data_IF_438913199606
#
_entry.id   IF_438913199606
#
_cell.length_a   1.000
_cell.length_b   1.000
_cell.length_c   1.000
_cell.angle_alpha   90.00
_cell.angle_beta   90.00
_cell.angle_gamma   90.00
#
_symmetry.space_group_name_H-M   'P 1'
#
loop_
_entity.id
_entity.type
_entity.pdbx_description
1 polymer ?
#
# COMPACT_ATOMS: atom_id res chain seq x y z
N UNK A 1 -20.15 11.71 -5.03
CA UNK A 1 -19.37 10.82 -6.10
C UNK A 1 -18.02 11.57 -6.24
N UNK A 2 -18.03 12.77 -7.03
CA UNK A 2 -16.85 13.68 -7.05
C UNK A 2 -16.35 13.89 -5.79
N UNK A 3 -16.46 14.44 -5.10
CA UNK A 3 -16.02 14.81 -3.41
C UNK A 3 -15.31 13.45 -3.25
N UNK A 4 -15.73 12.00 -2.78
CA UNK A 4 -14.98 11.12 -2.72
C UNK A 4 -14.11 10.54 -3.94
N UNK A 5 -13.94 10.38 -4.72
CA UNK A 5 -12.94 10.50 -5.79
C UNK A 5 -12.05 11.28 -5.95
N UNK A 6 -12.38 12.77 -5.57
CA UNK A 6 -11.40 13.52 -5.38
C UNK A 6 -10.88 13.08 -3.83
N UNK A 7 -10.88 12.89 -2.87
CA UNK A 7 -10.66 13.15 -1.67
C UNK A 7 -10.04 11.29 -1.66
N UNK A 8 -10.03 10.44 -2.23
CA UNK A 8 -9.80 9.53 -2.40
C UNK A 8 -8.19 9.39 -2.93
N UNK A 9 -8.21 10.32 -3.94
CA UNK A 9 -6.75 10.29 -4.90
C UNK A 9 -6.42 11.05 -4.16
N UNK A 10 -6.61 12.26 -3.36
CA UNK A 10 -5.32 12.78 -2.37
C UNK A 10 -4.94 11.51 -1.21
N UNK A 11 -6.38 10.44 -0.69
CA UNK A 11 -5.40 9.80 0.09
C UNK A 11 -4.39 8.82 -0.11
N UNK A 12 -4.38 8.60 -1.84
CA UNK A 12 -3.71 8.00 -1.77
C UNK A 12 -1.87 8.78 -2.79
N UNK A 13 -2.12 9.89 -3.10
CA UNK A 13 -1.62 10.30 -3.38
C UNK A 13 -0.40 10.73 -2.25
N UNK A 14 -1.08 11.32 -0.61
CA UNK A 14 -0.37 10.65 0.41
C UNK A 14 0.35 9.74 0.77
N UNK A 15 -0.65 8.69 0.65
CA UNK A 15 -0.10 7.04 0.61
C UNK A 15 0.92 6.95 0.03
N UNK A 16 1.89 7.18 -1.28
CA UNK A 16 2.21 7.36 -2.27
C UNK A 16 3.93 8.43 -1.33
N UNK A 17 3.30 9.29 -0.62
CA UNK A 17 4.41 10.43 -0.15
C UNK A 17 5.01 9.69 1.07
N UNK A 18 3.90 8.70 1.79
CA UNK A 18 4.19 8.25 3.11
C UNK A 18 5.04 7.04 2.94
N UNK A 19 4.95 6.38 1.76
CA UNK A 19 5.52 5.10 1.41
C UNK A 19 7.10 5.55 1.55
N UNK A 20 7.15 6.54 -0.03
CA UNK A 20 8.62 7.63 -0.07
C UNK A 20 9.40 7.78 1.26
N UNK A 21 8.75 8.55 1.98
CA UNK A 21 9.30 8.60 3.07
C UNK A 21 9.90 7.58 4.17
N UNK A 22 8.97 6.52 4.14
CA UNK A 22 9.30 5.39 5.00
C UNK A 22 10.41 4.26 4.17
N UNK A 23 10.52 4.33 3.18
CA UNK A 23 11.73 3.56 2.15
C UNK A 23 12.89 4.98 2.50
N UNK A 24 13.33 5.58 3.13
CA UNK A 24 14.19 6.74 3.05
C UNK A 24 14.72 6.18 4.83
N UNK A 25 14.06 5.60 5.43
CA UNK A 25 14.22 5.58 6.71
C UNK A 25 13.21 7.11 7.95
N UNK A 26 12.74 7.65 7.07
CA UNK A 26 11.80 8.35 7.81
C UNK A 26 9.93 7.97 7.92
N UNK A 27 10.06 7.29 9.11
CA UNK A 27 8.95 6.44 9.52
C UNK A 27 8.21 6.79 10.32
N UNK A 28 6.70 7.65 10.21
CA UNK A 28 6.11 8.05 10.99
C UNK A 28 4.45 6.60 10.86
N UNK A 29 4.86 6.41 12.25
CA UNK A 29 3.56 5.32 12.19
C UNK A 29 2.55 5.88 12.24
N UNK A 30 2.00 6.90 12.94
CA UNK A 30 0.57 7.16 13.45
C UNK A 30 0.53 8.32 12.06
N UNK A 31 1.20 8.44 10.95
CA UNK A 31 0.46 8.87 9.23
C UNK A 31 0.38 7.50 8.51
N UNK A 32 1.12 6.44 8.40
CA UNK A 32 0.37 4.87 7.83
C UNK A 32 -0.77 5.20 9.34
N UNK A 33 -0.75 4.35 10.08
CA UNK A 33 -2.34 4.31 10.58
C UNK A 33 -3.15 4.58 10.02
N UNK A 34 -2.77 6.19 10.23
CA UNK A 34 -4.21 7.19 9.77
C UNK A 34 -5.03 6.98 8.18
N UNK A 35 -3.81 6.08 7.59
CA UNK A 35 -4.71 5.97 6.09
C UNK A 35 -6.25 4.65 6.40
N UNK A 36 -5.85 4.02 7.59
CA UNK A 36 -6.27 2.73 7.08
C UNK A 36 -7.77 2.77 8.40
N UNK A 37 -8.90 1.98 8.21
CA UNK A 37 -9.83 2.08 8.95
C UNK A 37 -9.73 1.34 10.40
N UNK A 38 -10.43 1.53 11.39
CA UNK A 38 -9.89 1.02 12.37
C UNK A 38 -9.84 -0.46 12.83
N UNK A 39 -10.67 -1.26 11.12
CA UNK A 39 -10.53 -2.69 11.38
C UNK A 39 -11.07 -2.99 9.82
N UNK A 40 -9.47 -4.17 9.24
CA UNK A 40 -9.24 -3.95 7.54
C UNK A 40 -9.51 -5.75 7.69
N UNK A 41 -9.50 -5.75 6.25
CA UNK A 41 -9.50 -7.18 5.34
C UNK A 41 -8.38 -6.74 4.51
N UNK A 42 -7.40 -7.95 4.87
CA UNK A 42 -6.25 -8.45 4.15
C UNK A 42 -6.42 -9.63 2.81
N UNK A 43 -6.21 -9.66 1.72
CA UNK A 43 -6.50 -10.47 0.86
C UNK A 43 -5.16 -11.19 -0.33
N UNK A 44 -4.53 -11.94 0.21
CA UNK A 44 -4.01 -12.51 -1.07
C UNK A 44 -4.06 -13.47 -1.57
N UNK A 45 -3.23 -14.35 -2.27
CA UNK A 45 -3.34 -15.41 -2.35
C UNK A 45 -3.10 -17.16 -1.57
N UNK A 46 -2.24 -16.64 -0.42
CA UNK A 46 -2.26 -17.41 0.96
C UNK A 46 -3.56 -17.09 1.57
N UNK A 47 -4.74 -16.65 1.26
CA UNK A 47 -5.94 -16.06 2.22
C UNK A 47 -6.51 -14.70 2.50
N UNK A 48 -7.10 -14.75 3.75
CA UNK A 48 -8.00 -13.75 3.79
C UNK A 48 -7.40 -13.39 5.59
N UNK A 49 -7.43 -12.59 5.89
CA UNK A 49 -6.22 -12.26 7.20
C UNK A 49 -7.47 -10.72 7.58
N UNK A 50 -7.53 -10.60 8.44
CA UNK A 50 -8.51 -9.70 9.67
C UNK A 50 -7.75 -9.12 10.12
N UNK A 51 -7.62 -7.94 11.02
CA UNK A 51 -6.87 -6.75 11.32
C UNK A 51 -7.54 -5.86 11.99
N UNK A 52 -7.16 -5.30 13.08
CA UNK A 52 -7.27 -4.05 13.95
C UNK A 52 -5.80 -3.12 13.64
N UNK A 53 -6.58 -1.59 13.74
CA UNK A 53 -5.46 -0.50 13.97
C UNK A 53 -5.12 -0.36 15.06
N UNK A 54 -3.98 -1.54 15.51
CA UNK A 54 -3.83 -0.34 16.89
C UNK A 54 -2.19 -0.47 16.95
N UNK A 55 -1.17 -0.89 18.08
CA UNK A 55 -0.09 -0.49 18.27
C UNK A 55 0.41 -1.68 17.52
N UNK A 56 -0.12 -3.06 17.61
CA UNK A 56 0.15 -4.15 16.72
C UNK A 56 0.64 -4.18 15.55
N UNK A 57 -0.32 -3.37 14.52
CA UNK A 57 -0.22 -2.91 13.17
C UNK A 57 0.65 -2.35 12.99
N UNK A 58 1.45 -0.99 13.96
CA UNK A 58 2.41 -0.37 13.57
C UNK A 58 3.38 -0.88 13.56
N UNK A 59 3.65 -1.87 14.42
CA UNK A 59 4.86 -2.81 14.58
C UNK A 59 4.91 -3.51 13.48
N UNK A 60 3.87 -4.14 12.76
CA UNK A 60 4.20 -4.99 11.28
C UNK A 60 4.14 -4.22 10.58
N UNK A 61 3.95 -3.07 10.41
CA UNK A 61 3.82 -2.22 8.89
C UNK A 61 5.83 -1.93 9.40
N UNK A 62 5.96 -1.55 10.84
CA UNK A 62 7.75 -0.81 10.64
C UNK A 62 8.63 -1.54 10.29
N UNK A 63 7.97 -2.97 10.76
CA UNK A 63 9.12 -4.66 10.13
C UNK A 63 9.02 -4.69 8.65
N UNK A 64 7.47 -4.34 8.21
CA UNK A 64 7.60 -4.52 6.68
C UNK A 64 8.45 -3.47 6.04
N UNK A 65 8.44 -1.90 6.45
CA UNK A 65 9.32 -1.18 5.80
C UNK A 65 10.13 -1.41 6.07
N UNK A 66 11.12 -1.96 7.17
CA UNK A 66 12.44 -2.57 7.54
C UNK A 66 12.77 -3.65 6.50
N UNK A 67 12.12 -4.60 6.26
CA UNK A 67 12.19 -5.35 5.50
C UNK A 67 12.79 -4.74 3.82
N UNK A 68 11.61 -4.14 3.21
CA UNK A 68 12.19 -3.34 2.24
C UNK A 68 13.23 -2.76 1.76
N UNK A 69 13.32 -2.18 2.87
CA UNK A 69 14.90 -1.78 3.03
C UNK A 69 16.10 -2.16 2.74
N UNK A 70 15.84 -3.38 3.77
CA UNK A 70 17.16 -4.65 4.17
C UNK A 70 16.84 -5.12 2.19
N UNK A 71 16.12 -5.70 1.87
CA UNK A 71 15.77 -6.12 0.51
C UNK A 71 16.26 -5.41 -1.04
N UNK A 72 16.62 -3.83 -1.00
CA UNK A 72 17.03 -3.21 -1.49
C UNK A 72 15.94 -2.33 -2.18
N UNK A 73 14.54 -2.28 -1.54
CA UNK A 73 13.75 -1.31 -2.38
C UNK A 73 14.13 0.29 -2.15
N UNK A 74 14.44 0.08 -3.41
CA UNK A 74 14.83 2.17 -3.68
C UNK A 74 13.85 3.20 -4.03
N UNK A 75 12.61 2.67 -4.28
CA UNK A 75 11.20 3.38 -4.58
C UNK A 75 10.13 2.52 -5.04
N UNK A 76 9.19 3.37 -4.61
CA UNK A 76 7.48 2.81 -4.75
C UNK A 76 7.05 3.91 -5.66
N UNK A 77 6.31 3.61 -6.70
CA UNK A 77 5.66 4.95 -7.06
C UNK A 77 4.50 4.62 -7.74
N UNK A 78 3.38 5.44 -7.57
CA UNK A 78 2.40 5.02 -8.18
C UNK A 78 2.31 5.66 -9.41
N UNK A 79 2.17 4.36 -10.28
CA UNK A 79 1.96 4.24 -11.95
C UNK A 79 0.77 4.97 -12.24
N UNK A 80 -0.28 4.47 -11.74
CA UNK A 80 -1.97 5.07 -12.25
C UNK A 80 -3.38 4.55 -10.93
N UNK A 81 -4.16 5.18 -10.61
CA UNK A 81 -5.19 5.21 -9.37
C UNK A 81 -6.69 5.14 -10.76
N UNK A 82 -7.05 4.02 -10.48
CA UNK A 82 -8.21 4.10 -11.36
C UNK A 82 -9.92 3.74 -9.57
N UNK A 83 -10.68 4.76 -9.83
CA UNK A 83 -11.79 4.31 -8.72
C UNK A 83 -12.74 4.08 -9.02
N UNK A 84 -13.47 2.73 -8.59
CA UNK A 84 -14.59 2.50 -8.96
C UNK A 84 -15.34 2.57 -8.12
N UNK A 85 -16.45 3.69 -7.86
CA UNK A 85 -17.64 3.91 -7.00
C UNK A 85 -18.42 2.06 -6.54
N UNK A 86 -18.41 2.05 -5.31
CA UNK A 86 -19.78 1.12 -5.06
C UNK A 86 -21.16 1.85 -4.94
N UNK A 87 -21.04 2.67 -3.90
CA UNK A 87 -22.24 3.25 -3.23
C UNK A 87 -21.82 5.32 -2.83
N UNK A 88 -22.35 5.64 -2.60
CA UNK A 88 -22.39 7.19 -1.95
C UNK A 88 -21.04 6.92 -0.80
N UNK A 89 -20.62 6.35 -0.50
CA UNK A 89 -19.90 5.74 0.81
C UNK A 89 -18.33 5.14 0.36
N UNK A 90 -18.24 4.12 -0.79
CA UNK A 90 -17.65 3.09 -0.64
C UNK A 90 -17.02 2.96 -2.26
N UNK A 91 -15.95 2.79 -2.39
CA UNK A 91 -15.42 2.81 -3.70
C UNK A 91 -14.25 1.33 -3.46
N UNK A 92 -13.42 1.15 -4.81
CA UNK A 92 -12.56 -0.05 -4.79
C UNK A 92 -11.63 1.29 -5.44
N UNK A 93 -10.49 1.35 -5.17
CA UNK A 93 -9.35 2.56 -5.89
C UNK A 93 -8.39 0.98 -6.45
N UNK A 94 -8.28 0.94 -7.76
CA UNK A 94 -7.43 -0.18 -8.23
C UNK A 94 -6.14 0.85 -8.49
N UNK A 95 -5.27 0.31 -7.47
CA UNK A 95 -4.27 1.04 -7.73
C UNK A 95 -2.47 0.29 -9.04
N UNK A 96 -1.74 0.77 -9.44
CA UNK A 96 -0.79 0.16 -10.23
C UNK A 96 0.88 0.93 -9.60
N UNK A 97 1.25 0.13 -9.24
CA UNK A 97 2.45 0.72 -8.58
C UNK A 97 3.83 -0.31 -9.30
N UNK A 98 5.18 1.01 -9.33
CA UNK A 98 6.46 0.00 -9.72
C UNK A 98 6.94 0.36 -8.67
N UNK A 99 7.24 -0.46 -8.18
CA UNK A 99 8.82 -0.44 -6.94
C UNK A 99 10.26 -0.98 -7.82
N UNK A 100 11.46 -0.50 -7.40
CA UNK A 100 12.26 -0.06 -7.59
C UNK A 100 13.33 -0.91 -6.81
N UNK A 101 14.35 -2.09 -6.96
CA UNK A 101 15.23 -2.62 -6.51
C UNK A 101 16.71 -2.54 -6.80
N UNK A 102 17.57 -2.25 -5.75
CA UNK A 102 18.88 -1.99 -5.98
C UNK A 102 19.41 -3.37 -5.33
N UNK A 103 20.51 -4.28 -6.80
CA UNK A 103 21.03 -5.60 -6.45
C UNK A 103 22.20 -5.49 -6.32
N UNK A 104 23.04 -5.68 -5.42
CA UNK A 104 24.65 -6.13 -5.07
C UNK A 104 25.22 -6.81 -6.62
N UNK A 105 26.02 -5.99 -7.35
CA UNK A 105 26.69 -6.48 -8.81
C UNK A 105 25.99 -6.79 -9.88
N UNK A 106 24.64 -6.49 -9.16
CA UNK A 106 23.68 -6.64 -10.99
C UNK A 106 23.04 -5.31 -11.30
N UNK A 107 21.97 -5.34 -12.27
CA UNK A 107 21.39 -4.20 -12.66
C UNK A 107 20.54 -4.22 -11.52
N UNK A 108 19.30 -3.03 -11.81
CA UNK A 108 18.20 -2.74 -11.10
C UNK A 108 17.14 -3.66 -11.76
N UNK A 109 16.49 -4.04 -10.82
CA UNK A 109 14.69 -4.03 -11.13
C UNK A 109 13.85 -3.26 -11.17
N UNK A 110 13.24 -3.47 -11.59
CA UNK A 110 12.03 -2.58 -11.84
C UNK A 110 10.78 -3.67 -11.67
N UNK A 111 9.60 -3.78 -10.84
CA UNK A 111 8.73 -4.44 -11.04
C UNK A 111 6.87 -3.77 -10.81
N UNK A 112 6.26 -4.01 -11.68
CA UNK A 112 5.06 -3.63 -11.45
C UNK A 112 3.78 -4.35 -11.62
N UNK A 113 3.02 -3.83 -10.38
CA UNK A 113 2.58 -4.76 -9.42
C UNK A 113 0.86 -3.86 -9.39
N UNK A 114 -0.02 -4.44 -9.55
CA UNK A 114 -1.42 -4.24 -9.03
C UNK A 114 -1.63 -4.37 -7.56
N UNK A 115 -2.53 -3.49 -6.66
CA UNK A 115 -3.38 -3.83 -5.28
C UNK A 115 -4.44 -3.10 -5.31
N UNK A 116 -5.80 -3.43 -4.64
CA UNK A 116 -7.08 -3.25 -5.04
C UNK A 116 -7.18 -2.73 -4.03
N UNK A 117 -7.57 -1.55 -3.26
CA UNK A 117 -8.03 -1.56 -2.06
C UNK A 117 -9.62 -1.28 -1.89
N UNK A 118 -9.50 -1.65 -0.74
CA UNK A 118 -11.45 -0.93 -0.33
C UNK A 118 -11.19 0.04 0.25
N UNK A 119 -12.22 1.46 0.16
CA UNK A 119 -12.27 2.61 0.65
C UNK A 119 -13.66 2.81 0.87
N UNK A 120 -13.31 3.19 1.79
CA UNK A 120 -14.91 3.90 2.78
C UNK A 120 -14.38 5.75 3.14
N UNK A 121 -15.87 6.37 2.91
CA UNK A 121 -15.97 7.72 2.51
C UNK A 121 -16.95 8.17 3.72
N UNK A 122 -16.70 8.01 5.18
CA UNK A 122 -17.52 8.49 5.96
C UNK A 122 -16.80 10.13 6.71
N UNK A 123 -17.77 11.20 6.81
CA UNK A 123 -17.01 12.43 6.89
C UNK A 123 -16.15 12.79 6.09
N UNK A 124 -14.97 13.38 6.20
CA UNK A 124 -14.32 14.35 5.85
C UNK A 124 -12.94 13.58 5.12
N UNK A 125 -12.63 12.40 5.69
CA UNK A 125 -11.22 11.66 4.90
C UNK A 125 -11.72 10.16 4.69
N UNK A 126 -11.39 9.73 3.26
CA UNK A 126 -11.01 8.42 3.38
C UNK A 126 -10.51 7.39 4.33
N UNK A 127 -10.97 6.21 4.59
CA UNK A 127 -9.93 5.54 5.04
C UNK A 127 -9.95 3.73 4.24
N UNK A 128 -9.05 3.12 3.88
CA UNK A 128 -8.41 1.91 3.22
C UNK A 128 -9.16 1.10 4.46
N UNK A 129 -10.26 -0.08 4.31
CA UNK A 129 -10.69 -1.14 5.08
C UNK A 129 -10.25 -2.02 4.88
N UNK A 130 -9.95 -2.51 3.84
CA UNK A 130 -9.18 -3.72 3.22
C UNK A 130 -8.08 -3.50 1.85
N UNK A 131 -7.77 -4.40 1.43
CA UNK A 131 -7.11 -4.89 0.16
C UNK A 131 -7.15 -6.44 -0.43
N UNK A 132 -6.79 -6.22 -1.24
CA UNK A 132 -6.46 -7.67 -2.48
C UNK A 132 -5.39 -7.39 -3.16
N UNK A 133 -4.52 -8.03 -3.48
CA UNK A 133 -3.19 -8.19 -3.98
C UNK A 133 -2.59 -9.67 -4.03
N UNK A 134 -1.52 -9.65 -5.10
CA UNK A 134 -0.66 -10.77 -5.13
C UNK A 134 0.10 -11.54 -4.45
N UNK A 135 0.43 -12.18 -5.33
CA UNK A 135 2.05 -13.27 -4.23
C UNK A 135 3.22 -12.44 -4.53
N UNK A 136 3.10 -11.02 -3.97
CA UNK A 136 4.52 -10.82 -3.67
C UNK A 136 5.84 -11.38 -3.59
N UNK A 137 5.84 -12.30 -3.11
CA UNK A 137 7.31 -12.81 -2.28
C UNK A 137 7.63 -13.58 -3.45
N UNK A 138 6.77 -14.36 -3.84
CA UNK A 138 6.96 -15.30 -5.34
C UNK A 138 7.04 -14.44 -6.45
N UNK A 139 6.79 -13.13 -6.72
CA UNK A 139 7.16 -12.39 -8.06
C UNK A 139 8.90 -11.65 -7.36
N UNK A 140 9.07 -11.59 -6.13
CA UNK A 140 10.47 -11.34 -6.10
C UNK A 140 11.13 -12.20 -5.86
N UNK A 141 10.75 -13.34 -5.72
CA UNK A 141 12.16 -14.23 -6.00
C UNK A 141 12.18 -14.53 -7.36
N UNK A 142 11.28 -14.50 -8.36
CA UNK A 142 11.47 -14.67 -9.65
C UNK A 142 12.18 -13.77 -10.57
N UNK A 143 11.97 -12.83 -9.83
CA UNK A 143 12.92 -11.43 -10.33
C UNK A 143 14.45 -11.52 -10.08
N UNK A 144 14.31 -11.88 -9.28
CA UNK A 144 16.32 -12.40 -8.39
C UNK A 144 15.95 -11.35 -7.49
N UNK A 145 15.25 -10.53 -6.67
CA UNK A 145 14.92 -9.38 -5.62
C UNK A 145 15.98 -10.69 -3.88
N UNK A 146 15.37 -11.61 -4.17
CA UNK A 146 15.22 -12.63 -3.05
C UNK A 146 15.79 -13.54 -3.34
#
# INVERSE_FOLDING_TARGET
MKTMETNVRKLFERYESISKASLRGDVNMDEVAALYASEFIAATPAGVMTGKNDEHLKQVLAKGYAHYRAIGTKAMEMRGLRIAPLDEHHCVAHVSWRAMYVRKNQSDVVIDFDVHYLVQHLGAEPKVFGWVSGDEQTLLRERGVI
#
